data_IF_044637355956
#
_entry.id   IF_044637355956
#
_cell.length_a   1.000
_cell.length_b   1.000
_cell.length_c   1.000
_cell.angle_alpha   90.00
_cell.angle_beta   90.00
_cell.angle_gamma   90.00
#
_symmetry.space_group_name_H-M   'P 1'
#
loop_
_entity.id
_entity.type
_entity.pdbx_description
1 polymer ?
#
# COMPACT_ATOMS: atom_id res chain seq x y z
N UNK A 1 40.79 -57.78 -9.27
CA UNK A 1 39.90 -56.51 -10.32
C UNK A 1 39.61 -55.50 -9.91
N UNK A 2 40.45 -54.28 -9.99
CA UNK A 2 40.01 -52.93 -9.23
C UNK A 2 39.04 -52.55 -9.78
N UNK A 3 38.92 -50.87 -9.19
CA UNK A 3 37.60 -50.02 -9.43
C UNK A 3 38.16 -49.33 -10.60
N UNK A 4 37.46 -48.90 -11.74
CA UNK A 4 38.14 -48.33 -12.90
C UNK A 4 38.50 -46.90 -12.47
N UNK A 5 39.72 -46.16 -13.26
CA UNK A 5 39.83 -44.79 -13.30
C UNK A 5 38.76 -44.02 -13.84
N UNK A 6 38.59 -43.10 -12.88
CA UNK A 6 38.00 -41.86 -13.06
C UNK A 6 36.49 -42.33 -12.13
N UNK A 7 36.68 -43.49 -11.13
CA UNK A 7 35.08 -43.91 -10.49
C UNK A 7 35.36 -43.27 -8.76
N UNK A 8 34.48 -42.42 -8.74
CA UNK A 8 34.45 -41.72 -7.50
C UNK A 8 33.48 -42.60 -6.44
N UNK A 9 34.23 -43.08 -4.78
CA UNK A 9 33.85 -43.70 -3.90
C UNK A 9 33.05 -42.90 -2.51
N UNK A 10 32.47 -43.16 -2.08
CA UNK A 10 32.59 -42.65 -1.23
C UNK A 10 33.69 -43.47 0.36
N UNK A 11 34.40 -42.60 1.38
CA UNK A 11 35.45 -43.28 1.54
C UNK A 11 35.12 -42.38 3.23
N UNK A 12 35.75 -43.00 4.11
CA UNK A 12 35.28 -42.64 5.65
C UNK A 12 36.54 -42.43 6.36
N UNK A 13 37.75 -42.49 5.73
CA UNK A 13 39.36 -42.24 6.42
C UNK A 13 39.65 -40.99 6.20
N UNK A 14 40.39 -40.12 6.89
CA UNK A 14 40.41 -38.82 6.79
C UNK A 14 41.85 -38.31 5.72
N UNK A 15 42.62 -39.56 5.12
CA UNK A 15 43.52 -39.64 4.28
C UNK A 15 43.46 -41.04 3.08
N UNK A 16 43.65 -40.36 2.14
CA UNK A 16 43.16 -41.07 0.76
C UNK A 16 44.30 -42.06 0.60
N UNK A 17 43.76 -43.42 0.47
CA UNK A 17 44.41 -44.99 0.63
C UNK A 17 45.01 -44.48 -1.08
N UNK A 18 46.16 -45.63 -1.21
CA UNK A 18 47.15 -45.76 -1.96
C UNK A 18 46.11 -45.89 -3.71
N UNK A 19 46.54 -45.03 -4.53
CA UNK A 19 45.60 -45.13 -5.74
C UNK A 19 44.46 -44.52 -5.91
N UNK A 20 44.15 -43.56 -4.66
CA UNK A 20 42.57 -42.65 -4.77
C UNK A 20 43.11 -41.27 -4.07
N UNK A 21 42.74 -40.11 -4.60
CA UNK A 21 42.56 -38.74 -4.34
C UNK A 21 41.22 -38.26 -3.20
N UNK A 22 41.44 -37.29 -2.76
CA UNK A 22 40.07 -36.44 -1.87
C UNK A 22 39.29 -36.04 -3.02
N UNK A 23 38.54 -35.75 -2.70
CA UNK A 23 37.89 -34.60 -3.65
C UNK A 23 36.78 -33.97 -2.65
N UNK A 24 37.48 -33.09 -1.49
CA UNK A 24 36.96 -32.43 -1.01
C UNK A 24 38.16 -31.64 0.00
N UNK A 25 37.89 -30.73 0.59
CA UNK A 25 38.69 -30.03 1.33
C UNK A 25 39.05 -28.65 0.75
N UNK A 26 39.44 -27.61 1.75
CA UNK A 26 40.31 -26.38 1.10
C UNK A 26 41.57 -26.78 0.40
N UNK A 27 42.49 -28.03 0.36
CA UNK A 27 43.81 -27.79 -0.14
C UNK A 27 43.50 -29.00 -1.01
N UNK A 28 42.39 -29.61 -1.54
CA UNK A 28 42.75 -30.80 -2.38
C UNK A 28 41.75 -30.99 -3.12
N UNK A 29 40.87 -29.47 -3.53
CA UNK A 29 40.05 -29.72 -4.72
C UNK A 29 40.96 -28.85 -6.04
N UNK A 30 41.68 -30.05 -6.62
CA UNK A 30 41.97 -30.04 -8.12
C UNK A 30 43.71 -29.32 -8.39
N UNK A 31 44.50 -29.50 -7.51
CA UNK A 31 45.95 -29.31 -8.32
C UNK A 31 46.41 -31.01 -8.50
N UNK A 32 46.49 -31.71 -9.53
CA UNK A 32 46.94 -32.75 -9.50
C UNK A 32 47.91 -32.71 -11.07
N UNK A 33 48.53 -33.55 -10.79
CA UNK A 33 50.09 -34.12 -11.80
C UNK A 33 49.33 -34.37 -13.14
N UNK A 34 49.69 -33.91 -14.71
CA UNK A 34 48.96 -34.63 -15.15
C UNK A 34 49.90 -35.81 -16.07
N UNK A 35 51.76 -35.62 -15.62
CA UNK A 35 52.50 -36.67 -15.45
C UNK A 35 51.93 -38.14 -14.45
N UNK A 36 51.35 -37.90 -13.48
CA UNK A 36 51.22 -38.63 -12.72
C UNK A 36 50.03 -39.81 -12.56
N UNK A 37 48.94 -38.95 -13.07
CA UNK A 37 47.48 -38.84 -13.38
C UNK A 37 46.98 -38.93 -14.55
N UNK A 38 47.66 -39.31 -15.74
CA UNK A 38 47.68 -38.90 -16.76
C UNK A 38 46.37 -39.59 -17.73
N UNK A 39 45.96 -41.07 -17.13
CA UNK A 39 44.66 -41.39 -17.70
C UNK A 39 43.69 -40.98 -16.54
N UNK A 40 43.70 -40.13 -15.21
CA UNK A 40 42.88 -39.66 -15.29
C UNK A 40 42.37 -38.04 -15.55
N UNK A 41 43.47 -37.58 -16.21
CA UNK A 41 43.27 -36.67 -16.69
C UNK A 41 42.64 -36.41 -18.22
N UNK A 42 42.70 -37.89 -18.87
CA UNK A 42 42.15 -37.92 -20.44
C UNK A 42 40.40 -38.13 -20.27
N UNK A 43 40.49 -38.41 -18.53
CA UNK A 43 38.63 -38.65 -18.05
C UNK A 43 38.08 -37.63 -17.50
N UNK A 44 38.99 -36.29 -17.31
CA UNK A 44 38.06 -35.37 -16.60
C UNK A 44 38.48 -33.45 -17.07
N UNK A 45 39.29 -33.52 -18.12
CA UNK A 45 39.77 -32.40 -18.89
C UNK A 45 39.03 -31.87 -19.28
N UNK A 46 37.59 -32.80 -19.78
CA UNK A 46 36.91 -31.89 -20.46
C UNK A 46 35.33 -31.59 -19.74
N UNK A 47 35.71 -32.16 -18.39
CA UNK A 47 34.39 -32.83 -17.52
C UNK A 47 34.40 -32.34 -16.03
N UNK A 48 34.69 -30.79 -15.73
CA UNK A 48 34.89 -30.11 -14.52
C UNK A 48 36.53 -30.15 -14.51
N UNK A 49 37.21 -30.54 -14.85
CA UNK A 49 38.75 -30.67 -14.50
C UNK A 49 39.68 -29.82 -15.22
N UNK A 50 39.55 -29.03 -15.88
CA UNK A 50 40.32 -28.35 -16.71
C UNK A 50 41.73 -28.49 -15.97
N UNK A 51 42.40 -28.60 -17.73
CA UNK A 51 44.04 -28.63 -17.85
C UNK A 51 44.49 -26.33 -17.22
N UNK A 52 45.37 -26.67 -16.36
CA UNK A 52 45.85 -25.21 -15.59
C UNK A 52 46.75 -24.77 -16.32
N UNK A 53 47.31 -25.32 -17.50
CA UNK A 53 48.41 -24.89 -18.59
C UNK A 53 49.51 -25.47 -17.76
N UNK A 54 49.93 -26.13 -16.31
CA UNK A 54 51.09 -25.82 -15.47
C UNK A 54 51.85 -27.24 -15.87
N UNK A 55 50.97 -28.47 -16.41
CA UNK A 55 51.43 -29.47 -16.14
C UNK A 55 50.61 -30.37 -14.91
N UNK A 56 49.34 -29.11 -14.74
CA UNK A 56 48.48 -30.01 -13.63
C UNK A 56 47.19 -29.66 -14.17
N UNK A 57 46.02 -30.36 -13.48
CA UNK A 57 44.22 -30.16 -13.93
C UNK A 57 44.01 -30.68 -12.30
N UNK A 58 42.63 -30.07 -12.53
CA UNK A 58 41.47 -29.94 -11.64
C UNK A 58 41.20 -31.36 -11.19
N UNK A 59 40.59 -31.98 -10.71
CA UNK A 59 39.37 -33.33 -10.42
C UNK A 59 38.31 -32.91 -9.92
N UNK A 60 37.38 -33.21 -10.01
CA UNK A 60 35.92 -32.66 -9.47
C UNK A 60 35.85 -32.40 -7.90
N UNK A 61 35.15 -31.27 -7.36
CA UNK A 61 35.18 -30.91 -5.97
C UNK A 61 33.59 -31.80 -5.87
N UNK A 62 33.43 -32.47 -4.73
CA UNK A 62 32.18 -33.46 -4.33
C UNK A 62 31.74 -32.66 -3.19
N UNK A 63 32.72 -31.82 -2.36
CA UNK A 63 32.05 -31.63 -1.18
C UNK A 63 30.58 -30.58 -1.04
N UNK A 64 29.84 -31.08 -0.19
CA UNK A 64 28.64 -30.11 -0.18
C UNK A 64 27.50 -30.65 -1.36
N UNK A 65 28.08 -31.75 -2.42
CA UNK A 65 27.11 -31.88 -3.41
C UNK A 65 26.60 -32.93 -3.07
N UNK A 66 25.16 -33.02 -4.03
CA UNK A 66 24.91 -34.22 -4.45
C UNK A 66 25.31 -35.11 -5.70
N UNK A 67 25.33 -36.19 -5.86
CA UNK A 67 25.87 -36.59 -7.45
C UNK A 67 24.58 -36.87 -7.96
N UNK A 68 24.20 -36.51 -9.08
CA UNK A 68 22.77 -36.94 -9.76
C UNK A 68 23.49 -37.27 -11.59
N UNK A 69 22.15 -38.14 -11.56
CA UNK A 69 22.84 -39.18 -13.17
C UNK A 69 22.64 -37.56 -14.47
N UNK A 70 23.58 -38.37 -14.90
CA UNK A 70 23.06 -37.42 -16.92
C UNK A 70 21.75 -37.42 -17.30
N UNK A 71 21.45 -36.40 -17.30
CA UNK A 71 20.26 -35.84 -17.78
C UNK A 71 19.71 -34.35 -18.06
N UNK A 72 18.30 -34.06 -17.80
CA UNK A 72 18.27 -32.36 -18.42
C UNK A 72 18.91 -31.16 -17.39
N UNK A 73 19.76 -31.82 -16.08
CA UNK A 73 20.70 -30.83 -15.37
C UNK A 73 21.86 -30.47 -15.99
N UNK A 74 22.19 -31.09 -16.94
CA UNK A 74 23.89 -30.12 -17.34
C UNK A 74 24.03 -31.98 -17.94
N UNK A 75 25.15 -31.83 -18.94
CA UNK A 75 26.56 -33.08 -19.17
C UNK A 75 27.73 -33.17 -18.04
N UNK A 76 28.10 -34.07 -18.05
CA UNK A 76 28.71 -34.96 -17.07
C UNK A 76 29.78 -33.37 -16.79
N UNK A 77 30.12 -33.31 -15.66
CA UNK A 77 31.02 -32.75 -14.59
C UNK A 77 30.59 -31.18 -14.91
N UNK A 78 28.87 -31.50 -14.98
CA UNK A 78 28.08 -30.02 -14.79
C UNK A 78 27.88 -29.69 -13.27
N UNK A 79 27.98 -28.62 -12.36
CA UNK A 79 27.65 -28.28 -11.37
C UNK A 79 26.56 -26.95 -11.75
N UNK A 80 25.53 -27.38 -10.35
CA UNK A 80 24.58 -26.36 -10.54
C UNK A 80 24.00 -25.97 -8.85
N UNK A 81 23.03 -25.77 -8.69
CA UNK A 81 22.14 -25.56 -7.66
C UNK A 81 22.61 -24.64 -6.81
N UNK A 82 22.17 -24.54 -5.63
CA UNK A 82 22.79 -23.25 -4.38
C UNK A 82 22.74 -23.77 -2.93
N UNK A 83 23.60 -23.90 -1.88
CA UNK A 83 22.84 -23.78 -0.33
C UNK A 83 22.23 -23.07 0.24
N UNK A 84 21.83 -21.81 -0.04
CA UNK A 84 20.50 -21.20 0.31
C UNK A 84 20.46 -20.15 -1.07
N UNK A 85 19.08 -20.07 -1.02
CA UNK A 85 18.09 -18.99 -2.04
C UNK A 85 17.49 -17.82 -1.26
N UNK A 86 18.06 -16.60 -1.68
CA UNK A 86 17.21 -15.50 -1.04
C UNK A 86 15.90 -15.29 -2.02
N UNK A 87 14.55 -15.58 -1.53
CA UNK A 87 13.70 -15.19 -2.39
C UNK A 87 13.63 -13.59 -2.64
N UNK A 88 13.24 -13.60 -4.21
CA UNK A 88 12.97 -12.10 -4.47
C UNK A 88 11.47 -11.84 -4.10
N UNK A 89 10.93 -10.92 -4.40
CA UNK A 89 9.00 -10.53 -3.87
C UNK A 89 8.40 -11.61 -5.16
N UNK A 90 9.20 -11.34 -6.59
CA UNK A 90 8.77 -11.77 -7.67
C UNK A 90 8.45 -13.87 -7.38
N UNK A 91 9.35 -13.99 -6.35
CA UNK A 91 9.40 -15.81 -6.24
C UNK A 91 8.75 -15.89 -5.10
N UNK A 92 7.52 -15.00 -4.56
CA UNK A 92 7.01 -14.87 -3.36
C UNK A 92 5.34 -15.45 -4.00
N UNK A 93 5.12 -16.24 -3.19
CA UNK A 93 3.40 -16.52 -3.61
C UNK A 93 2.57 -15.44 -3.92
N UNK A 94 1.73 -14.90 -5.05
CA UNK A 94 1.28 -13.39 -4.88
C UNK A 94 0.08 -13.58 -4.13
N UNK A 95 -0.32 -12.61 -3.30
CA UNK A 95 -0.83 -12.38 -2.15
C UNK A 95 -1.29 -11.01 -2.28
N UNK A 96 -2.66 -10.96 -1.64
CA UNK A 96 -3.11 -9.36 -1.01
C UNK A 96 -3.74 -9.38 0.22
N UNK A 97 -3.68 -8.18 0.90
CA UNK A 97 -3.95 -7.61 1.95
C UNK A 97 -5.46 -6.81 1.89
N UNK A 98 -6.20 -6.92 2.73
CA UNK A 98 -8.10 -6.36 2.69
C UNK A 98 -7.26 -5.21 3.71
N UNK A 99 -8.18 -4.00 3.31
CA UNK A 99 -8.52 -2.93 4.09
C UNK A 99 -10.08 -3.37 5.08
N UNK A 100 -10.21 -2.83 6.25
CA UNK A 100 -10.81 -2.89 7.22
C UNK A 100 -11.14 -1.56 7.19
N UNK A 101 -12.27 -0.59 7.43
CA UNK A 101 -12.59 0.38 7.79
C UNK A 101 -13.97 0.64 8.81
N UNK A 102 -13.58 0.65 9.55
CA UNK A 102 -15.28 -0.05 10.34
C UNK A 102 -15.91 1.04 10.55
N UNK A 103 -15.71 2.32 9.91
CA UNK A 103 -16.50 3.88 9.88
C UNK A 103 -16.22 4.15 10.86
N UNK A 104 -16.16 5.70 10.77
CA UNK A 104 -15.72 6.91 11.63
C UNK A 104 -16.28 7.86 11.50
N UNK A 105 -16.97 8.62 12.58
CA UNK A 105 -17.67 10.45 12.41
C UNK A 105 -16.93 11.01 11.45
N UNK A 106 -17.86 11.44 10.51
CA UNK A 106 -17.07 13.03 10.05
C UNK A 106 -17.58 14.12 10.84
N UNK A 107 -16.81 15.23 10.87
CA UNK A 107 -17.04 16.20 11.88
C UNK A 107 -17.61 17.59 10.73
N UNK A 108 -18.89 17.50 10.88
CA UNK A 108 -19.81 18.81 10.39
C UNK A 108 -19.47 20.42 11.19
N UNK A 109 -18.46 20.89 10.40
CA UNK A 109 -18.59 22.57 11.02
C UNK A 109 -20.06 23.36 10.41
N UNK A 110 -20.21 24.07 10.86
CA UNK A 110 -21.17 25.20 10.35
C UNK A 110 -20.62 26.74 10.75
N UNK A 111 -19.99 26.89 9.59
CA UNK A 111 -19.26 28.43 9.63
C UNK A 111 -20.33 29.24 9.08
N UNK A 112 -20.45 29.99 9.86
CA UNK A 112 -22.14 31.18 9.76
C UNK A 112 -21.31 32.42 8.88
N UNK A 113 -21.61 32.94 8.35
CA UNK A 113 -20.89 34.12 7.20
C UNK A 113 -22.11 35.04 6.93
N UNK A 114 -22.10 35.66 8.20
CA UNK A 114 -23.60 36.88 8.76
C UNK A 114 -24.70 35.89 9.13
N UNK A 115 -25.56 36.66 9.81
CA UNK A 115 -26.87 36.78 10.57
C UNK A 115 -27.74 38.11 10.13
N UNK A 116 -28.30 37.80 9.20
CA UNK A 116 -29.65 38.51 8.94
C UNK A 116 -30.76 38.49 9.74
N UNK A 117 -31.03 39.61 10.65
CA UNK A 117 -32.69 39.96 11.12
C UNK A 117 -33.54 40.08 9.99
N UNK A 118 -34.72 39.01 10.27
CA UNK A 118 -35.65 38.99 9.95
C UNK A 118 -36.81 38.94 10.54
N UNK A 119 -38.04 39.84 10.91
CA UNK A 119 -39.01 39.34 11.50
C UNK A 119 -40.54 38.65 11.54
N UNK A 120 -40.75 38.30 12.58
CA UNK A 120 -42.62 37.60 12.35
C UNK A 120 -43.09 38.25 12.87
N UNK A 121 -43.71 38.19 12.72
CA UNK A 121 -45.54 39.38 13.80
C UNK A 121 -45.94 37.90 14.30
N UNK A 122 -46.10 38.06 15.89
CA UNK A 122 -46.78 36.74 16.42
C UNK A 122 -48.63 36.77 16.21
N UNK A 123 -48.44 35.93 15.18
CA UNK A 123 -49.89 35.19 15.01
C UNK A 123 -50.72 35.70 14.05
N UNK A 124 -49.47 36.42 12.83
CA UNK A 124 -49.83 36.25 11.47
C UNK A 124 -49.24 35.52 10.59
N UNK A 125 -49.73 34.64 9.78
CA UNK A 125 -48.91 34.03 8.50
C UNK A 125 -49.33 34.55 7.31
N UNK A 126 -48.90 36.38 7.67
CA UNK A 126 -49.26 37.17 6.27
C UNK A 126 -47.69 37.82 5.84
N UNK A 127 -46.96 37.89 5.44
CA UNK A 127 -45.41 39.00 5.06
C UNK A 127 -46.14 40.14 4.88
N UNK A 128 -46.37 41.18 5.53
CA UNK A 128 -46.88 42.80 5.20
C UNK A 128 -45.72 43.72 4.90
N UNK A 129 -45.02 43.61 3.92
CA UNK A 129 -44.34 44.88 3.04
C UNK A 129 -45.21 45.86 4.00
N UNK A 130 -44.67 46.77 4.57
CA UNK A 130 -44.95 48.20 5.04
C UNK A 130 -44.11 49.07 4.17
N UNK A 131 -45.18 49.41 3.52
CA UNK A 131 -44.62 51.23 2.81
C UNK A 131 -45.35 52.58 3.38
N UNK A 132 -44.28 53.02 3.91
CA UNK A 132 -44.63 54.79 4.52
C UNK A 132 -44.80 55.82 3.70
N UNK A 133 -45.89 56.11 3.66
CA UNK A 133 -46.35 57.43 3.06
C UNK A 133 -46.72 58.26 3.58
N UNK A 134 -46.33 59.24 2.78
CA UNK A 134 -46.37 60.68 3.47
C UNK A 134 -47.57 60.90 3.52
N UNK A 135 -48.38 61.38 4.95
CA UNK A 135 -49.77 61.66 5.03
C UNK A 135 -49.74 63.24 4.71
N UNK A 136 -50.71 63.76 3.76
CA UNK A 136 -50.60 65.35 3.86
C UNK A 136 -51.48 66.23 5.02
N UNK A 137 -52.00 65.23 5.56
CA UNK A 137 -52.96 65.94 6.78
C UNK A 137 -52.92 66.27 8.14
N UNK A 138 -51.71 65.91 8.17
CA UNK A 138 -50.90 66.31 9.92
C UNK A 138 -49.25 66.44 9.56
N UNK A 139 -49.09 67.36 8.66
CA UNK A 139 -47.78 67.81 8.69
C UNK A 139 -46.64 67.09 8.30
N UNK A 140 -46.75 65.96 7.24
CA UNK A 140 -45.86 65.08 6.72
C UNK A 140 -45.29 64.12 7.40
N UNK A 141 -45.52 63.46 8.79
CA UNK A 141 -45.33 62.37 9.24
C UNK A 141 -45.43 60.87 8.75
N UNK A 142 -44.16 60.16 8.74
CA UNK A 142 -44.30 59.09 7.69
C UNK A 142 -44.85 57.64 8.52
N UNK A 143 -45.91 57.47 8.20
CA UNK A 143 -46.70 56.45 8.70
C UNK A 143 -46.87 55.12 8.44
N UNK A 144 -46.61 53.87 8.83
CA UNK A 144 -46.82 52.68 8.01
C UNK A 144 -48.23 52.37 7.67
N UNK A 145 -48.56 51.97 6.09
CA UNK A 145 -49.76 52.00 5.54
C UNK A 145 -49.73 50.43 5.20
N UNK A 146 -50.53 49.70 5.44
CA UNK A 146 -51.23 48.62 5.12
C UNK A 146 -51.39 49.16 3.69
N UNK A 147 -51.09 49.08 2.40
CA UNK A 147 -50.80 48.53 0.81
C UNK A 147 -51.95 47.17 0.67
N UNK A 148 -53.27 47.38 1.12
CA UNK A 148 -53.80 45.77 0.48
C UNK A 148 -53.59 45.86 -0.79
N UNK A 149 -53.67 44.29 -1.55
CA UNK A 149 -53.31 43.95 -3.29
C UNK A 149 -54.50 44.61 -3.88
N UNK A 150 -55.02 45.69 -4.22
CA UNK A 150 -56.46 46.13 -4.57
C UNK A 150 -55.52 47.59 -4.62
N UNK A 151 -54.67 47.82 -4.00
CA UNK A 151 -53.59 49.46 -4.54
C UNK A 151 -54.19 50.83 -3.66
N UNK A 152 -55.30 50.70 -2.52
CA UNK A 152 -55.83 51.28 -2.08
C UNK A 152 -55.27 51.33 -0.41
N UNK A 153 -55.08 52.90 -0.05
CA UNK A 153 -54.48 52.43 0.98
C UNK A 153 -55.65 52.35 2.62
N UNK A 154 -55.88 51.04 2.56
CA UNK A 154 -56.76 50.67 3.45
C UNK A 154 -56.31 50.62 5.10
N UNK A 155 -57.55 51.59 5.63
CA UNK A 155 -57.31 51.62 7.02
C UNK A 155 -56.11 51.82 7.79
N UNK A 156 -56.07 52.92 8.20
CA UNK A 156 -55.29 53.22 9.69
C UNK A 156 -55.34 52.15 10.91
N UNK A 157 -53.99 51.34 10.80
CA UNK A 157 -53.63 49.86 11.98
C UNK A 157 -53.15 51.08 13.19
N UNK A 158 -53.88 51.23 13.74
CA UNK A 158 -52.78 51.80 14.99
C UNK A 158 -52.34 50.96 16.06
N UNK A 159 -51.01 50.70 15.91
CA UNK A 159 -50.27 50.15 16.62
C UNK A 159 -50.55 50.74 17.67
N UNK A 160 -50.56 49.64 18.92
CA UNK A 160 -51.00 49.70 20.31
C UNK A 160 -49.71 50.18 20.77
N UNK A 161 -48.94 51.37 21.51
CA UNK A 161 -48.16 51.90 21.90
C UNK A 161 -47.73 51.68 23.08
N UNK A 162 -47.30 51.08 23.96
CA UNK A 162 -47.47 50.87 25.62
C UNK A 162 -46.77 52.01 25.96
N UNK A 163 -47.66 53.35 26.30
CA UNK A 163 -47.29 54.24 26.63
C UNK A 163 -46.63 54.35 27.89
N UNK A 164 -45.52 54.50 28.20
CA UNK A 164 -44.82 54.57 29.48
C UNK A 164 -45.20 56.15 29.58
N UNK A 165 -45.84 57.30 30.99
CA UNK A 165 -46.44 58.23 30.47
C UNK A 165 -45.44 59.12 30.84
N UNK A 166 -44.25 59.16 31.24
CA UNK A 166 -42.88 59.98 31.39
C UNK A 166 -41.72 60.05 30.75
N UNK A 167 -41.44 59.03 29.63
CA UNK A 167 -39.86 59.25 28.92
C UNK A 167 -40.55 58.77 27.32
N UNK A 168 -40.80 59.69 26.39
CA UNK A 168 -40.90 59.40 24.97
C UNK A 168 -39.64 59.38 24.32
N UNK A 169 -38.51 58.82 24.99
CA UNK A 169 -37.52 59.05 23.79
C UNK A 169 -36.25 57.62 23.84
N UNK A 170 -37.03 56.69 24.95
CA UNK A 170 -36.86 55.37 24.40
C UNK A 170 -37.35 54.50 24.08
N UNK A 171 -37.00 54.15 22.69
CA UNK A 171 -37.58 52.82 21.65
C UNK A 171 -37.13 51.77 22.37
N UNK A 172 -37.81 50.94 23.12
CA UNK A 172 -37.15 50.11 23.27
C UNK A 172 -37.12 48.60 22.47
N UNK A 173 -37.08 48.66 21.36
CA UNK A 173 -37.37 47.82 20.30
C UNK A 173 -36.31 46.51 20.60
N UNK A 174 -37.12 45.65 21.85
CA UNK A 174 -36.33 45.08 22.73
C UNK A 174 -36.97 43.36 21.33
N UNK A 175 -36.17 42.87 20.74
CA UNK A 175 -36.55 41.79 19.72
C UNK A 175 -35.58 40.52 20.64
N UNK A 176 -36.59 39.72 21.84
CA UNK A 176 -35.90 38.33 22.34
C UNK A 176 -36.70 37.67 21.49
N UNK A 177 -35.35 36.58 20.61
CA UNK A 177 -35.60 34.93 20.02
C UNK A 177 -36.03 34.28 21.28
N UNK A 178 -36.78 33.83 22.30
CA UNK A 178 -36.65 33.62 22.91
C UNK A 178 -36.30 31.38 22.99
N UNK A 179 -36.42 30.70 21.59
CA UNK A 179 -36.02 29.59 21.75
C UNK A 179 -35.68 28.59 20.14
N UNK A 180 -34.74 29.64 19.17
CA UNK A 180 -34.20 28.99 18.14
C UNK A 180 -33.09 29.62 17.33
N UNK A 181 -32.45 28.70 16.67
CA UNK A 181 -31.41 29.44 15.55
C UNK A 181 -32.63 29.28 14.27
N UNK A 182 -32.26 30.87 13.89
CA UNK A 182 -32.83 31.17 12.22
C UNK A 182 -31.91 31.17 11.42
N UNK A 183 -31.78 30.66 10.43
CA UNK A 183 -30.76 29.96 9.26
C UNK A 183 -31.61 30.03 7.78
N UNK A 184 -31.35 31.46 6.94
CA UNK A 184 -31.60 30.87 5.86
C UNK A 184 -31.30 30.93 4.55
N UNK A 185 -29.99 30.47 4.93
CA UNK A 185 -28.96 29.44 3.89
C UNK A 185 -27.56 29.08 4.32
N UNK A 186 -27.86 27.81 5.20
CA UNK A 186 -26.65 27.26 5.24
C UNK A 186 -26.36 25.93 4.13
N UNK A 187 -24.88 26.73 4.11
CA UNK A 187 -23.35 25.44 3.42
C UNK A 187 -23.09 24.52 4.07
N UNK A 188 -23.81 23.21 4.37
CA UNK A 188 -23.07 22.28 5.16
C UNK A 188 -21.87 21.93 4.28
N UNK A 189 -20.94 21.95 4.85
CA UNK A 189 -19.43 21.71 3.89
C UNK A 189 -19.29 20.28 5.03
N UNK A 190 -19.55 18.72 3.97
CA UNK A 190 -18.54 18.30 4.10
C UNK A 190 -18.01 17.66 3.85
N UNK A 191 -16.68 17.82 4.57
CA UNK A 191 -14.98 17.43 3.71
C UNK A 191 -15.29 15.63 4.13
N UNK A 192 -15.26 15.12 2.63
CA UNK A 192 -14.53 13.71 3.14
C UNK A 192 -13.21 13.58 3.14
N UNK A 193 -13.14 12.85 4.39
CA UNK A 193 -11.90 12.09 4.51
C UNK A 193 -11.48 11.00 4.16
N UNK A 194 -10.65 10.77 3.33
CA UNK A 194 -9.97 9.68 2.81
C UNK A 194 -8.82 9.18 3.41
N UNK A 195 -8.59 8.03 4.05
CA UNK A 195 -7.91 7.93 4.53
C UNK A 195 -6.38 7.56 3.44
N UNK A 196 -6.38 7.53 2.50
CA UNK A 196 -5.23 7.25 1.71
C UNK A 196 -4.18 6.39 1.11
N UNK A 197 -5.01 4.90 1.91
CA UNK A 197 -4.90 3.40 2.13
C UNK A 197 -5.07 2.98 0.14
N UNK A 198 -3.94 2.41 -0.11
CA UNK A 198 -3.76 1.73 -1.24
C UNK A 198 -3.79 0.01 -0.77
N UNK A 199 -4.32 -0.99 -2.01
CA UNK A 199 -4.28 -2.22 -1.69
C UNK A 199 -3.17 -2.57 -3.09
N UNK A 200 -1.98 -3.19 -2.98
CA UNK A 200 -1.39 -3.75 -3.55
C UNK A 200 -0.87 -5.54 -3.60
N UNK A 201 -1.32 -6.28 -4.65
CA UNK A 201 -1.42 -7.35 -4.86
C UNK A 201 0.41 -7.36 -4.67
N UNK A 202 0.85 -8.48 -4.05
CA UNK A 202 2.11 -7.82 -3.68
C UNK A 202 2.81 -10.06 -4.19
N UNK A 203 3.98 -10.23 -4.84
CA UNK A 203 4.31 -11.25 -5.15
C UNK A 203 4.08 -11.96 -6.54
N UNK A 204 4.97 -12.65 -7.37
CA UNK A 204 4.57 -12.61 -8.83
C UNK A 204 4.61 -14.15 -9.01
N UNK A 205 4.56 -15.08 -7.81
CA UNK A 205 4.81 -16.62 -8.10
C UNK A 205 5.74 -17.59 -8.62
N UNK A 206 6.89 -16.56 -8.66
CA UNK A 206 7.71 -17.24 -9.78
C UNK A 206 8.36 -18.34 -9.45
N UNK A 207 9.19 -18.87 -10.30
CA UNK A 207 10.06 -20.06 -10.18
C UNK A 207 11.01 -19.39 -9.62
N UNK A 208 11.82 -20.23 -8.31
CA UNK A 208 12.98 -20.04 -7.83
C UNK A 208 13.71 -21.49 -7.95
N UNK A 209 15.41 -21.39 -7.92
CA UNK A 209 15.91 -22.39 -7.40
C UNK A 209 15.80 -23.27 -6.39
N UNK A 210 15.43 -24.64 -6.55
CA UNK A 210 15.44 -25.60 -5.74
C UNK A 210 16.19 -26.76 -5.68
N UNK A 211 17.14 -26.78 -6.27
CA UNK A 211 17.89 -27.50 -6.24
C UNK A 211 19.12 -27.80 -5.43
N UNK A 212 19.35 -28.64 -4.33
CA UNK A 212 21.21 -28.35 -3.81
C UNK A 212 21.81 -28.44 -4.69
N UNK A 213 23.12 -27.86 -3.97
CA UNK A 213 24.29 -28.26 -4.72
C UNK A 213 24.39 -29.59 -5.29
N UNK A 214 24.35 -29.31 -6.72
CA UNK A 214 24.67 -31.07 -7.59
C UNK A 214 26.48 -30.95 -8.21
N UNK A 215 26.40 -31.93 -8.56
CA UNK A 215 27.34 -32.67 -10.10
C UNK A 215 26.68 -33.77 -10.42
N UNK A 216 26.75 -33.38 -12.21
CA UNK A 216 26.50 -34.18 -13.38
C UNK A 216 27.42 -35.16 -13.34
N UNK A 217 27.09 -36.51 -13.19
CA UNK A 217 28.04 -38.35 -13.39
C UNK A 217 27.11 -39.01 -14.06
N UNK A 218 27.72 -39.89 -14.61
CA UNK A 218 27.33 -40.99 -15.45
C UNK A 218 26.98 -42.14 -14.17
N UNK A 219 25.97 -42.96 -13.69
CA UNK A 219 25.70 -44.01 -13.16
C UNK A 219 26.14 -44.87 -14.09
N UNK A 220 27.08 -45.84 -13.49
CA UNK A 220 27.74 -47.00 -13.98
C UNK A 220 27.20 -48.43 -13.58
N UNK A 221 26.81 -49.54 -13.94
CA UNK A 221 27.18 -50.70 -13.57
C UNK A 221 27.50 -51.82 -13.79
N UNK A 222 28.13 -52.96 -13.12
CA UNK A 222 29.25 -53.79 -13.69
C UNK A 222 28.32 -55.06 -14.37
N UNK A 223 28.87 -55.06 -15.40
CA UNK A 223 28.24 -56.56 -16.25
C UNK A 223 29.27 -57.92 -15.58
#
# INVERSE_FOLDING_TARGET
GGVPTGVSLPYFGDTAPDGFLMQSGPNYAGRVSQVDFGGLFSIVEFRGGPDLGDGTFQIPYLGDRFLVGQGSWGGVGTAGGVAAVTLGVGELPSHGHGVSDPGHPHGAGTTIVGSGAHYHEPGSARDSEFVTVLDPLLGGDFRPVLIDGTGAPSTYVSIPTNSSPTNPQQQNRSFTSTDGLHLHAATTVVSGASTGVSILAEGGGGAHENRPPYMVTNFIMKT
#
